data_IF_282123623980
#
_entry.id   IF_282123623980
#
_cell.length_a   1.000
_cell.length_b   1.000
_cell.length_c   1.000
_cell.angle_alpha   90.00
_cell.angle_beta   90.00
_cell.angle_gamma   90.00
#
_symmetry.space_group_name_H-M   'P 1'
#
loop_
_entity.id
_entity.type
_entity.pdbx_description
1 polymer ?
#
# COMPACT_ATOMS: atom_id res chain seq x y z
N UNK A 1 7.08 -12.49 -2.68
CA UNK A 1 8.48 -10.98 -2.31
C UNK A 1 6.92 -9.82 -2.23
N UNK A 2 6.51 -9.84 -0.90
CA UNK A 2 6.13 -8.97 -1.10
C UNK A 2 7.21 -7.64 -0.42
N UNK A 3 7.56 -7.36 -1.30
CA UNK A 3 8.57 -5.63 -1.11
C UNK A 3 7.39 -5.07 -1.63
N UNK A 4 6.63 -4.83 -0.43
CA UNK A 4 6.32 -3.22 0.15
C UNK A 4 7.39 -2.36 0.05
N UNK A 5 7.39 -1.82 -0.97
CA UNK A 5 8.19 -0.86 -1.66
C UNK A 5 7.31 0.24 -0.73
N UNK A 6 8.19 1.19 0.22
CA UNK A 6 7.94 2.31 0.85
C UNK A 6 6.99 2.93 0.30
N UNK A 7 5.69 3.31 0.09
CA UNK A 7 5.08 4.62 -0.10
C UNK A 7 4.53 4.87 -1.33
N UNK A 8 5.09 3.92 -2.66
CA UNK A 8 5.13 4.14 -3.60
C UNK A 8 3.96 3.23 -4.83
N UNK A 9 4.29 2.38 -4.60
CA UNK A 9 4.21 1.22 -6.12
C UNK A 9 2.68 0.88 -6.16
N UNK A 10 2.50 0.13 -5.10
CA UNK A 10 1.03 -0.25 -5.53
C UNK A 10 -0.17 0.72 -5.43
N UNK A 11 -0.01 1.87 -4.38
CA UNK A 11 -0.99 2.83 -5.29
C UNK A 11 -0.57 4.38 -5.59
N UNK A 12 0.52 4.18 -6.45
CA UNK A 12 1.16 5.39 -7.04
C UNK A 12 1.13 4.90 -8.50
N UNK A 13 1.00 3.95 -9.02
CA UNK A 13 0.49 3.28 -10.54
C UNK A 13 -0.73 3.73 -10.97
N UNK A 14 -0.59 5.42 -10.23
CA UNK A 14 -2.14 6.29 -10.13
C UNK A 14 -2.38 6.50 -11.61
N UNK A 15 -3.50 6.44 -12.19
CA UNK A 15 -3.83 6.42 -13.58
C UNK A 15 -4.62 7.69 -13.75
N UNK A 16 -4.06 8.43 -12.34
CA UNK A 16 -4.25 10.39 -12.52
C UNK A 16 -3.06 10.94 -12.64
N UNK A 17 -3.48 12.11 -12.37
CA UNK A 17 -2.24 13.37 -12.46
C UNK A 17 -2.02 14.00 -10.97
N UNK A 18 -1.31 12.74 -10.28
CA UNK A 18 -1.00 12.72 -8.94
C UNK A 18 0.98 13.50 -8.88
N UNK A 19 0.93 13.48 -7.93
CA UNK A 19 2.30 14.25 -7.51
C UNK A 19 3.52 14.04 -8.25
N UNK A 20 4.17 12.61 -8.22
CA UNK A 20 4.91 12.18 -8.97
C UNK A 20 4.55 12.69 -10.61
N UNK A 21 3.75 12.43 -11.20
CA UNK A 21 3.36 13.11 -12.36
C UNK A 21 3.46 14.26 -12.72
N UNK A 22 3.40 15.17 -11.55
CA UNK A 22 3.40 16.59 -12.16
C UNK A 22 4.86 16.71 -12.02
N UNK A 23 5.49 16.34 -11.24
CA UNK A 23 7.50 16.21 -11.35
C UNK A 23 8.15 15.39 -12.14
N UNK A 24 7.59 14.34 -12.89
CA UNK A 24 8.25 13.61 -14.06
C UNK A 24 8.44 14.66 -15.02
N UNK A 25 9.77 14.41 -15.94
CA UNK A 25 10.09 15.26 -17.26
C UNK A 25 8.95 14.40 -18.13
N UNK A 26 9.11 12.95 -18.33
CA UNK A 26 8.36 11.89 -18.61
C UNK A 26 7.43 11.23 -17.81
N UNK A 27 6.00 11.52 -18.86
CA UNK A 27 4.95 10.56 -18.06
C UNK A 27 4.36 9.82 -18.86
N UNK A 28 4.53 8.33 -18.79
CA UNK A 28 4.09 7.09 -19.61
C UNK A 28 2.34 6.69 -19.51
N UNK A 29 1.63 7.38 -20.06
CA UNK A 29 0.32 6.47 -19.33
C UNK A 29 0.18 5.18 -19.34
N UNK A 30 -0.46 4.83 -18.81
CA UNK A 30 -1.09 3.14 -18.80
C UNK A 30 -2.52 2.93 -18.24
N UNK A 31 -2.60 1.86 -19.12
CA UNK A 31 -4.50 1.34 -18.91
C UNK A 31 -4.91 0.96 -17.73
N UNK A 32 -6.62 1.09 -17.30
CA UNK A 32 -7.09 0.73 -16.64
C UNK A 32 -7.00 -0.92 -16.26
N UNK A 33 -7.60 -1.37 -14.94
CA UNK A 33 -8.15 -2.77 -15.69
C UNK A 33 -9.50 -3.10 -16.17
N UNK A 34 -10.19 -2.15 -16.82
CA UNK A 34 -11.24 -1.50 -17.38
C UNK A 34 -11.16 -2.02 -18.80
N UNK A 35 -9.75 -1.40 -19.29
CA UNK A 35 -9.14 -1.33 -20.78
C UNK A 35 -8.34 -2.34 -21.25
N UNK A 36 -7.21 -3.54 -20.62
CA UNK A 36 -7.17 -4.37 -20.49
C UNK A 36 -7.83 -6.12 -20.28
N UNK A 37 -7.34 -6.70 -20.27
CA UNK A 37 -7.66 -7.94 -20.13
C UNK A 37 -6.38 -8.47 -18.99
N UNK A 38 -7.13 -9.40 -17.88
CA UNK A 38 -6.01 -9.66 -17.12
C UNK A 38 -6.71 -10.88 -16.12
N UNK A 39 -6.25 -11.47 -15.33
CA UNK A 39 -6.29 -12.45 -13.37
C UNK A 39 -6.80 -11.74 -12.84
N UNK A 40 -7.78 -11.93 -12.07
CA UNK A 40 -7.70 -11.49 -10.48
C UNK A 40 -7.92 -12.18 -9.65
N UNK A 41 -6.98 -12.71 -8.64
CA UNK A 41 -7.17 -13.34 -7.47
C UNK A 41 -6.48 -13.03 -6.32
N UNK A 42 -6.88 -13.51 -5.01
CA UNK A 42 -7.07 -12.53 -3.98
C UNK A 42 -7.20 -13.76 -3.21
N UNK A 43 -6.11 -13.52 -1.95
CA UNK A 43 -5.96 -14.95 -0.61
C UNK A 43 -7.21 -14.87 0.41
N UNK A 44 -7.78 -13.78 -0.15
CA UNK A 44 -8.93 -13.59 0.75
C UNK A 44 -9.89 -13.73 0.18
N UNK A 45 -10.51 -14.29 -1.08
CA UNK A 45 -11.47 -15.21 -1.73
C UNK A 45 -11.32 -15.98 -2.60
N UNK A 46 -12.05 -17.09 -2.46
CA UNK A 46 -12.06 -18.19 -3.35
C UNK A 46 -12.31 -18.54 -5.02
N UNK A 47 -12.45 -17.30 -5.38
CA UNK A 47 -13.10 -16.91 -6.67
C UNK A 47 -11.65 -16.64 -7.45
N UNK A 48 -11.30 -17.36 -8.35
CA UNK A 48 -10.29 -16.77 -9.88
C UNK A 48 -10.93 -16.20 -11.02
N UNK A 49 -10.70 -15.07 -11.22
CA UNK A 49 -12.00 -14.07 -11.98
C UNK A 49 -10.98 -13.60 -13.67
N UNK A 50 -11.36 -14.36 -14.62
CA UNK A 50 -10.83 -13.51 -15.89
C UNK A 50 -11.62 -12.18 -16.47
N UNK A 51 -10.86 -11.15 -16.06
CA UNK A 51 -10.89 -9.86 -16.40
C UNK A 51 -10.78 -9.82 -18.18
N UNK A 52 -12.25 -9.39 -18.32
CA UNK A 52 -11.81 -9.04 -19.90
C UNK A 52 -11.69 -7.73 -19.94
N UNK A 53 -11.37 -7.42 -21.38
CA UNK A 53 -11.06 -5.59 -21.41
C UNK A 53 -12.26 -5.23 -21.94
N UNK A 54 -13.26 -4.53 -20.89
CA UNK A 54 -14.51 -3.64 -21.30
C UNK A 54 -14.48 -2.16 -22.74
N UNK A 55 -13.26 -1.69 -22.56
CA UNK A 55 -13.36 -0.05 -23.18
C UNK A 55 -12.08 0.13 -23.81
N UNK A 56 -11.85 0.56 -24.43
CA UNK A 56 -10.74 0.76 -25.22
C UNK A 56 -9.61 1.81 -24.31
N UNK A 57 -8.42 1.55 -24.68
CA UNK A 57 -7.95 2.36 -23.55
C UNK A 57 -7.76 4.14 -24.01
N UNK A 58 -7.66 4.54 -23.14
CA UNK A 58 -7.92 6.59 -23.40
C UNK A 58 -6.82 6.85 -23.89
N UNK A 59 -7.42 7.57 -24.79
CA UNK A 59 -5.65 8.36 -25.46
C UNK A 59 -4.45 7.87 -25.81
N UNK A 60 -4.09 7.86 -25.29
CA UNK A 60 -1.78 7.07 -25.41
C UNK A 60 -1.80 6.17 -24.73
N UNK A 61 -2.69 5.73 -23.68
CA UNK A 61 -2.32 4.89 -22.79
C UNK A 61 -2.56 3.81 -23.38
N UNK A 62 -1.02 2.88 -22.52
CA UNK A 62 -1.01 1.30 -23.22
C UNK A 62 -0.85 0.71 -21.89
N UNK A 63 -0.74 -0.85 -21.98
CA UNK A 63 -0.78 -1.62 -21.26
C UNK A 63 0.82 -1.90 -20.51
N UNK A 64 0.73 -1.78 -19.40
CA UNK A 64 2.46 -1.09 -18.71
C UNK A 64 2.83 -2.50 -19.21
N UNK A 65 2.96 -3.76 -19.26
CA UNK A 65 3.25 -4.45 -19.94
C UNK A 65 4.24 -4.27 -21.70
N UNK A 66 3.29 -3.36 -22.72
CA UNK A 66 4.03 -2.53 -23.67
C UNK A 66 4.65 -2.01 -23.78
N UNK A 67 4.55 -1.09 -22.47
CA UNK A 67 5.50 0.26 -21.98
C UNK A 67 6.72 0.04 -21.86
N UNK A 68 6.76 -1.29 -20.94
CA UNK A 68 8.27 -1.76 -20.74
C UNK A 68 8.58 -2.70 -21.94
N UNK A 69 8.21 -3.41 -22.53
CA UNK A 69 8.46 -3.76 -23.71
C UNK A 69 9.81 -3.15 -24.22
N UNK A 70 8.73 -1.27 -24.92
CA UNK A 70 8.97 -0.58 -25.43
C UNK A 70 10.35 0.08 -24.82
N UNK A 71 10.70 0.33 -24.03
CA UNK A 71 11.81 0.47 -23.46
C UNK A 71 13.23 -0.75 -23.47
N UNK A 72 12.53 -1.55 -22.95
CA UNK A 72 13.79 -3.07 -23.54
C UNK A 72 13.81 -3.27 -24.48
N UNK A 73 13.22 -3.02 -25.85
CA UNK A 73 13.21 -3.01 -27.13
C UNK A 73 14.57 -1.90 -27.71
N UNK A 74 14.30 -0.67 -27.05
CA UNK A 74 14.93 0.70 -27.23
C UNK A 74 17.09 0.50 -26.20
N UNK A 75 16.73 -0.38 -25.23
CA UNK A 75 17.78 -1.05 -24.69
C UNK A 75 18.55 -1.94 -25.14
N UNK A 76 17.53 -2.50 -26.22
CA UNK A 76 18.28 -3.98 -26.51
C UNK A 76 18.19 -5.28 -25.89
N UNK A 77 16.91 -5.29 -25.18
CA UNK A 77 17.32 -6.38 -24.11
C UNK A 77 15.66 -7.24 -24.39
N UNK A 78 14.82 -6.57 -25.66
CA UNK A 78 13.25 -6.70 -25.42
C UNK A 78 12.99 -8.36 -25.31
N UNK A 79 14.03 -9.51 -25.99
CA UNK A 79 14.18 -10.88 -25.75
C UNK A 79 14.11 -11.19 -24.33
N UNK A 80 14.83 -10.65 -23.50
CA UNK A 80 15.46 -11.26 -22.17
C UNK A 80 14.13 -10.99 -21.42
N UNK A 81 13.44 -8.88 -21.66
CA UNK A 81 12.74 -8.86 -20.80
C UNK A 81 11.51 -9.87 -21.04
N UNK A 82 10.63 -10.36 -22.52
CA UNK A 82 9.52 -11.00 -22.91
C UNK A 82 9.78 -12.20 -22.62
N UNK A 83 10.86 -13.08 -22.81
CA UNK A 83 11.33 -14.57 -23.01
C UNK A 83 10.22 -14.84 -24.42
N UNK A 84 10.42 -14.20 -25.27
CA UNK A 84 9.80 -13.91 -26.62
C UNK A 84 7.76 -14.89 -26.28
N UNK A 85 7.28 -14.18 -25.21
CA UNK A 85 5.62 -13.69 -25.23
C UNK A 85 5.17 -12.56 -24.80
N UNK A 86 4.03 -12.72 -25.77
CA UNK A 86 2.92 -11.43 -25.33
C UNK A 86 2.65 -11.36 -24.10
N UNK A 87 1.71 -10.46 -23.68
CA UNK A 87 1.14 -10.31 -22.70
C UNK A 87 -0.39 -10.88 -22.45
N UNK A 88 -0.80 -11.78 -23.04
CA UNK A 88 -1.68 -13.26 -23.35
C UNK A 88 -1.02 -14.55 -23.18
N UNK A 89 0.23 -14.65 -23.60
CA UNK A 89 0.63 -16.05 -23.36
C UNK A 89 1.39 -15.97 -21.90
N UNK A 90 2.03 -14.51 -21.40
CA UNK A 90 2.44 -14.81 -20.02
C UNK A 90 1.11 -15.04 -19.49
N UNK A 91 -0.32 -13.91 -19.37
CA UNK A 91 -1.23 -14.83 -18.91
C UNK A 91 -1.52 -16.27 -18.60
N UNK A 92 -1.47 -16.62 -19.67
CA UNK A 92 -1.75 -18.23 -20.15
C UNK A 92 -0.78 -19.00 -19.36
N UNK A 93 0.76 -18.62 -19.94
CA UNK A 93 1.85 -19.21 -18.81
C UNK A 93 1.52 -19.87 -17.60
N UNK A 94 1.70 -18.04 -16.84
CA UNK A 94 0.99 -18.11 -15.23
C UNK A 94 -0.24 -19.18 -15.05
N UNK A 95 -0.80 -18.90 -15.16
CA UNK A 95 -2.54 -19.56 -15.28
C UNK A 95 -2.03 -21.40 -15.56
N UNK A 96 -1.27 -21.89 -16.18
CA UNK A 96 -1.22 -23.26 -16.43
C UNK A 96 -0.37 -23.44 -15.29
N UNK A 97 0.73 -22.42 -14.99
CA UNK A 97 1.49 -22.68 -13.97
C UNK A 97 1.02 -22.99 -12.66
N UNK A 98 0.09 -22.22 -12.16
CA UNK A 98 -0.75 -22.32 -11.20
C UNK A 98 -1.84 -23.48 -11.07
N UNK A 99 -2.18 -23.41 -12.23
CA UNK A 99 -2.95 -25.16 -12.46
C UNK A 99 -2.40 -26.13 -12.30
N UNK A 100 -0.69 -26.38 -12.05
CA UNK A 100 -0.39 -27.35 -12.41
C UNK A 100 0.29 -27.41 -10.72
N UNK A 101 0.41 -26.27 -10.27
CA UNK A 101 0.99 -26.37 -8.40
C UNK A 101 -0.12 -27.04 -8.17
N UNK A 102 -1.12 -26.26 -8.27
CA UNK A 102 -2.72 -26.16 -7.70
C UNK A 102 -3.00 -27.81 -7.47
N UNK A 103 -2.41 -28.77 -8.57
CA UNK A 103 -2.66 -29.87 -8.64
C UNK A 103 -1.95 -31.57 -7.43
N UNK A 104 -0.96 -30.52 -6.87
CA UNK A 104 -0.61 -30.81 -5.17
C UNK A 104 -1.28 -30.92 -4.39
N UNK A 105 -2.30 -30.14 -3.93
CA UNK A 105 -3.39 -29.82 -3.19
C UNK A 105 -4.52 -30.38 -3.80
N UNK A 106 -5.00 -31.40 -4.79
CA UNK A 106 -5.95 -31.96 -5.22
C UNK A 106 -6.80 -30.56 -5.91
N UNK A 107 -6.32 -29.55 -6.09
CA UNK A 107 -7.25 -28.21 -6.58
C UNK A 107 -6.98 -28.48 -8.37
N UNK A 108 -8.04 -28.48 -8.67
CA UNK A 108 -8.03 -28.72 -10.11
C UNK A 108 -8.48 -27.43 -11.32
N UNK A 109 -8.03 -26.87 -11.91
CA UNK A 109 -8.30 -25.68 -12.12
C UNK A 109 -8.92 -26.32 -13.77
N UNK A 110 -10.28 -25.45 -14.49
CA UNK A 110 -10.51 -25.61 -16.00
C UNK A 110 -9.37 -25.27 -16.59
N UNK A 111 -9.73 -25.89 -18.38
CA UNK A 111 -8.45 -25.47 -19.03
C UNK A 111 -8.08 -23.44 -19.24
N UNK A 112 -7.67 -23.01 -20.15
CA UNK A 112 -7.44 -21.43 -19.67
C UNK A 112 -8.60 -20.84 -20.94
N UNK A 113 -8.97 -21.88 -21.82
CA UNK A 113 -10.18 -21.22 -22.63
C UNK A 113 -11.23 -21.15 -22.05
N UNK A 114 -11.35 -22.50 -21.31
CA UNK A 114 -13.02 -23.25 -20.61
C UNK A 114 -12.86 -21.80 -19.33
N UNK A 115 -11.91 -21.53 -18.54
CA UNK A 115 -11.35 -20.40 -17.71
C UNK A 115 -11.91 -19.05 -18.53
N UNK A 116 -11.22 -18.69 -19.18
CA UNK A 116 -12.01 -17.48 -20.14
C UNK A 116 -13.53 -17.12 -20.93
N UNK A 117 -13.70 -18.38 -21.19
CA UNK A 117 -15.43 -18.42 -21.39
C UNK A 117 -16.07 -18.29 -20.30
N UNK A 118 -15.75 -19.38 -19.28
CA UNK A 118 -16.73 -19.33 -17.80
C UNK A 118 -16.34 -17.53 -17.28
N UNK A 119 -15.30 -16.91 -17.22
CA UNK A 119 -15.26 -15.72 -16.77
C UNK A 119 -14.90 -15.72 -15.44
N UNK A 120 -15.06 -17.13 -14.44
CA UNK A 120 -14.83 -17.15 -13.50
C UNK A 120 -14.94 -18.75 -12.74
N UNK A 121 -13.84 -19.27 -11.61
CA UNK A 121 -14.32 -19.85 -11.23
C UNK A 121 -13.86 -20.12 -9.88
N UNK A 122 -14.25 -20.76 -8.87
CA UNK A 122 -14.12 -20.83 -7.78
C UNK A 122 -13.88 -21.95 -7.21
N UNK A 123 -12.39 -21.67 -6.29
CA UNK A 123 -11.57 -22.28 -6.11
C UNK A 123 -12.26 -23.45 -4.91
N UNK A 124 -12.53 -24.56 -4.61
CA UNK A 124 -12.77 -25.44 -3.59
C UNK A 124 -12.02 -25.26 -1.94
N UNK A 125 -13.04 -24.87 -0.73
CA UNK A 125 -12.62 -24.88 0.34
C UNK A 125 -11.61 -26.12 0.80
N UNK A 126 -10.26 -25.70 1.78
CA UNK A 126 -9.75 -27.13 2.02
C UNK A 126 -10.70 -27.82 2.72
N UNK A 127 -10.35 -28.98 3.06
CA UNK A 127 -10.80 -29.82 3.20
C UNK A 127 -11.03 -29.79 5.00
N UNK A 128 -10.05 -29.49 5.49
CA UNK A 128 -9.64 -29.06 6.76
C UNK A 128 -9.88 -27.50 7.21
N UNK A 129 -10.12 -26.80 8.47
CA UNK A 129 -9.96 -25.52 8.22
C UNK A 129 -8.40 -25.49 9.14
N UNK A 130 -7.71 -24.55 8.10
CA UNK A 130 -5.88 -24.76 8.84
C UNK A 130 -5.70 -23.55 9.71
N UNK A 131 -5.47 -24.23 10.83
CA UNK A 131 -5.31 -23.90 12.12
C UNK A 131 -3.39 -23.21 11.84
N UNK A 132 -2.97 -22.28 12.22
CA UNK A 132 -1.85 -21.74 12.53
C UNK A 132 -1.06 -22.59 13.28
N UNK A 133 0.26 -22.75 12.99
CA UNK A 133 1.03 -23.44 13.56
C UNK A 133 0.72 -25.29 13.97
N UNK A 134 -0.81 -25.94 13.02
CA UNK A 134 -1.18 -26.87 14.29
C UNK A 134 -0.19 -27.92 14.13
N UNK A 135 0.68 -28.51 13.17
CA UNK A 135 1.83 -29.34 13.23
C UNK A 135 2.63 -29.53 14.00
N UNK A 136 3.21 -27.98 13.99
CA UNK A 136 4.42 -27.54 15.09
C UNK A 136 3.58 -27.79 16.16
N UNK A 137 2.22 -27.01 16.59
CA UNK A 137 1.60 -27.41 17.91
C UNK A 137 1.44 -28.80 18.59
N UNK A 138 1.49 -29.50 17.58
CA UNK A 138 1.26 -31.15 17.86
C UNK A 138 2.06 -31.56 18.13
N UNK A 139 3.28 -31.70 17.50
CA UNK A 139 4.15 -32.42 17.34
C UNK A 139 5.41 -31.37 16.91
N UNK A 140 6.05 -30.49 17.60
CA UNK A 140 7.46 -29.75 17.42
C UNK A 140 8.86 -30.48 17.07
N UNK A 141 8.75 -31.19 17.66
CA UNK A 141 10.24 -32.41 17.36
C UNK A 141 10.29 -32.90 15.43
N UNK A 142 8.90 -33.04 15.36
CA UNK A 142 8.75 -33.60 13.61
C UNK A 142 8.07 -32.55 12.58
N UNK A 143 7.59 -31.59 13.47
CA UNK A 143 7.43 -30.22 12.29
C UNK A 143 7.98 -29.00 13.26
N UNK A 144 9.06 -28.83 12.98
CA UNK A 144 10.19 -27.57 13.35
C UNK A 144 9.66 -25.99 12.65
N UNK A 145 9.50 -24.84 13.30
CA UNK A 145 9.48 -24.23 12.27
C UNK A 145 11.04 -23.64 11.67
N UNK A 146 10.67 -22.66 10.61
CA UNK A 146 11.48 -22.60 9.89
C UNK A 146 12.74 -21.75 10.28
N UNK A 147 12.49 -21.18 11.73
CA UNK A 147 13.34 -20.49 12.13
C UNK A 147 14.54 -20.91 12.76
N UNK A 148 15.79 -20.14 12.88
CA UNK A 148 17.33 -21.16 12.79
C UNK A 148 17.25 -22.03 14.32
N UNK A 149 16.56 -21.92 15.17
CA UNK A 149 16.14 -22.97 16.26
C UNK A 149 15.31 -23.79 16.24
N UNK A 150 14.43 -24.00 15.13
CA UNK A 150 12.75 -25.01 15.01
C UNK A 150 12.05 -24.20 16.01
N UNK A 151 12.38 -23.46 16.54
CA UNK A 151 11.16 -23.14 17.74
C UNK A 151 10.75 -21.38 17.37
N UNK A 152 9.75 -21.19 17.84
CA UNK A 152 9.45 -19.54 18.21
C UNK A 152 10.39 -18.99 18.79
N UNK A 153 11.07 -18.02 18.66
CA UNK A 153 12.86 -17.15 19.03
C UNK A 153 11.73 -15.50 19.05
N UNK A 154 11.83 -15.64 20.73
CA UNK A 154 11.83 -14.65 21.26
C UNK A 154 12.91 -13.49 21.40
N UNK A 155 13.98 -13.58 21.39
CA UNK A 155 15.35 -13.04 20.46
C UNK A 155 15.63 -13.31 19.41
N UNK A 156 16.36 -13.01 18.60
CA UNK A 156 16.65 -13.60 17.60
C UNK A 156 17.99 -12.90 17.12
N UNK A 157 18.65 -14.04 16.89
CA UNK A 157 20.07 -14.32 16.52
C UNK A 157 20.84 -13.16 15.60
N UNK A 158 20.16 -13.12 14.42
CA UNK A 158 19.84 -12.73 13.08
C UNK A 158 19.24 -11.04 13.39
N UNK A 159 18.71 -10.87 13.88
CA UNK A 159 18.93 -9.56 13.93
C UNK A 159 19.66 -8.97 14.51
N UNK A 160 19.98 -9.47 16.05
CA UNK A 160 21.17 -9.24 16.89
C UNK A 160 22.48 -8.88 16.12
N UNK A 161 22.34 -9.74 15.31
CA UNK A 161 24.14 -9.61 14.23
C UNK A 161 24.09 -8.25 13.79
N UNK A 162 23.00 -7.63 12.91
CA UNK A 162 22.93 -6.19 12.73
C UNK A 162 23.79 -5.14 13.38
N UNK A 163 23.60 -5.17 14.96
CA UNK A 163 23.93 -4.70 15.98
C UNK A 163 23.37 -2.92 15.49
N UNK A 164 21.84 -2.69 15.47
CA UNK A 164 21.42 -2.03 15.18
C UNK A 164 21.00 -1.39 16.86
N UNK A 165 21.39 -0.03 17.24
CA UNK A 165 21.11 0.31 18.28
C UNK A 165 19.41 0.72 18.83
N UNK A 166 18.32 1.09 17.21
CA UNK A 166 17.26 0.61 17.00
C UNK A 166 16.34 0.35 17.22
N UNK A 167 17.18 -1.07 16.95
CA UNK A 167 16.33 -2.21 16.41
C UNK A 167 17.85 -3.97 17.21
N UNK A 168 17.25 -3.66 18.39
CA UNK A 168 17.76 -4.81 19.58
C UNK A 168 16.95 -6.37 18.73
N UNK A 169 17.80 -7.70 19.03
CA UNK A 169 17.47 -8.75 18.51
C UNK A 169 15.89 -9.19 19.44
N UNK A 170 15.25 -8.26 20.06
CA UNK A 170 14.04 -8.82 20.50
C UNK A 170 12.94 -7.44 20.64
N UNK A 171 12.08 -7.38 21.25
CA UNK A 171 11.18 -6.36 21.34
C UNK A 171 11.15 -5.68 22.66
N UNK A 172 11.73 -4.26 22.26
CA UNK A 172 12.26 -3.36 23.29
C UNK A 172 11.56 -1.70 22.97
N UNK A 173 11.19 -1.27 24.28
CA UNK A 173 11.22 -0.16 24.40
C UNK A 173 12.18 0.64 23.89
N UNK A 174 11.74 1.50 23.08
CA UNK A 174 12.69 2.72 22.91
C UNK A 174 11.70 4.24 22.73
N UNK A 175 12.86 5.01 23.89
CA UNK A 175 12.34 5.91 24.22
C UNK A 175 11.82 7.02 22.89
N UNK A 176 10.59 7.17 22.09
CA UNK A 176 10.53 8.14 21.67
C UNK A 176 11.38 9.56 21.73
N UNK A 177 11.61 10.12 20.73
CA UNK A 177 12.28 11.35 21.19
C UNK A 177 11.36 12.63 21.12
N UNK A 178 10.17 12.45 20.66
CA UNK A 178 9.42 13.21 20.26
C UNK A 178 8.04 12.82 20.73
N UNK A 179 7.15 13.05 21.80
CA UNK A 179 6.43 12.55 22.47
C UNK A 179 5.80 13.47 23.57
N UNK A 180 4.47 12.82 24.72
CA UNK A 180 3.80 13.54 25.48
C UNK A 180 4.55 14.25 26.69
N UNK A 181 5.43 12.49 27.26
CA UNK A 181 5.87 12.80 28.39
C UNK A 181 7.83 13.22 28.28
N UNK A 182 8.13 13.82 27.12
CA UNK A 182 9.15 14.35 26.87
C UNK A 182 9.49 16.23 27.59
N UNK A 183 9.64 16.07 28.39
CA UNK A 183 9.92 17.10 28.97
C UNK A 183 10.77 18.75 28.45
N UNK A 184 11.31 18.11 27.47
CA UNK A 184 12.34 18.77 26.97
C UNK A 184 12.58 19.19 25.28
N UNK A 185 10.93 18.83 25.04
CA UNK A 185 10.10 19.04 23.42
C UNK A 185 10.01 20.67 23.42
N UNK A 186 10.32 20.66 22.43
CA UNK A 186 9.72 21.97 22.06
C UNK A 186 8.78 22.38 21.47
N UNK A 187 8.15 21.02 21.27
CA UNK A 187 6.94 20.97 20.58
C UNK A 187 5.75 20.56 21.16
N UNK A 188 4.67 21.38 21.74
CA UNK A 188 3.97 20.78 22.83
C UNK A 188 3.04 20.25 22.72
N UNK A 189 2.55 20.02 21.37
CA UNK A 189 1.21 19.12 20.43
C UNK A 189 1.99 17.54 20.05
N UNK A 190 1.41 16.59 20.40
CA UNK A 190 1.50 15.47 19.93
C UNK A 190 0.64 15.29 18.66
N UNK A 191 1.39 15.46 17.66
CA UNK A 191 0.44 14.04 16.52
C UNK A 191 0.23 12.96 16.28
N UNK A 192 -0.98 12.97 15.97
CA UNK A 192 -1.45 11.32 15.27
C UNK A 192 -1.77 11.47 14.27
N UNK A 193 -0.77 10.50 13.33
CA UNK A 193 -1.46 10.47 11.99
C UNK A 193 -1.61 9.07 11.90
N UNK A 194 -3.22 8.90 11.41
CA UNK A 194 -3.93 7.34 11.24
C UNK A 194 -4.71 7.51 9.57
N UNK A 195 -5.31 6.16 9.49
CA UNK A 195 -5.42 6.09 7.78
C UNK A 195 -6.64 7.02 7.87
N UNK A 196 -7.01 7.41 6.84
CA UNK A 196 -8.29 8.86 6.63
C UNK A 196 -9.71 7.57 6.06
N UNK A 197 -10.70 7.82 7.09
CA UNK A 197 -12.14 7.35 6.48
C UNK A 197 -12.87 7.36 5.38
N UNK A 198 -12.26 8.24 4.40
CA UNK A 198 -12.38 8.54 3.30
C UNK A 198 -11.61 8.34 2.07
N UNK A 199 -10.80 7.74 1.98
CA UNK A 199 -9.68 7.20 0.97
C UNK A 199 -8.67 6.18 1.75
N UNK A 200 -7.95 5.76 0.26
CA UNK A 200 -7.42 4.09 1.14
C UNK A 200 -5.79 4.87 1.20
N UNK A 201 -5.39 5.33 2.07
CA UNK A 201 -4.29 5.66 2.05
C UNK A 201 -3.92 6.93 1.22
N UNK A 202 -3.20 7.37 0.04
CA UNK A 202 -3.74 8.50 -1.13
C UNK A 202 -4.19 8.02 -1.85
N UNK A 203 -5.03 7.18 -2.01
CA UNK A 203 -5.89 6.90 -3.65
C UNK A 203 -7.34 7.69 -3.16
N UNK A 204 -7.66 8.46 -4.75
CA UNK A 204 -8.45 9.47 -5.02
C UNK A 204 -8.50 10.55 -4.13
N UNK A 205 -7.31 11.49 -3.62
CA UNK A 205 -7.19 12.28 -2.98
C UNK A 205 -8.10 13.44 -3.59
N UNK A 206 -7.73 13.55 -5.05
CA UNK A 206 -8.66 14.89 -5.86
C UNK A 206 -9.79 14.61 -6.33
N UNK A 207 -10.54 13.32 -5.87
CA UNK A 207 -11.46 12.88 -6.35
C UNK A 207 -12.63 13.26 -5.14
N UNK A 208 -13.85 14.00 -5.92
CA UNK A 208 -15.12 14.79 -5.21
C UNK A 208 -15.23 14.63 -3.75
N UNK A 209 -15.48 13.32 -3.75
CA UNK A 209 -16.04 12.85 -2.25
C UNK A 209 -14.77 13.05 -1.63
N UNK A 210 -13.12 12.47 -1.29
CA UNK A 210 -12.27 13.05 -0.72
C UNK A 210 -12.46 14.79 -0.34
N UNK A 211 -12.42 15.28 -1.38
CA UNK A 211 -12.52 16.92 -1.34
C UNK A 211 -13.37 17.22 -0.54
N UNK A 212 -14.90 16.60 -0.36
CA UNK A 212 -15.96 17.25 0.20
C UNK A 212 -15.27 16.94 2.00
N UNK A 213 -14.08 16.59 2.35
CA UNK A 213 -13.82 16.35 3.81
C UNK A 213 -12.47 17.11 4.07
N UNK A 214 -11.86 17.84 3.16
CA UNK A 214 -11.43 19.01 3.22
C UNK A 214 -11.58 20.43 3.92
N UNK A 215 -10.99 21.17 4.47
CA UNK A 215 -11.36 22.07 4.56
C UNK A 215 -10.55 23.30 3.87
N UNK A 216 -11.06 24.42 3.07
CA UNK A 216 -10.50 25.20 2.38
C UNK A 216 -9.21 24.47 1.60
N UNK A 217 -9.59 23.56 0.56
CA UNK A 217 -8.83 22.29 0.04
C UNK A 217 -7.14 21.91 0.90
N UNK A 218 -7.21 21.70 2.21
CA UNK A 218 -6.25 21.36 3.09
C UNK A 218 -7.24 19.99 3.74
N UNK A 219 -6.38 19.01 3.93
CA UNK A 219 -6.00 18.09 4.80
C UNK A 219 -6.50 18.89 5.98
N UNK A 220 -7.59 17.96 6.80
CA UNK A 220 -8.25 18.45 8.24
C UNK A 220 -7.32 17.58 9.36
N UNK A 221 -6.99 18.77 10.19
CA UNK A 221 -6.11 18.26 11.44
C UNK A 221 -7.68 18.69 12.86
N UNK A 222 -7.67 17.80 13.58
CA UNK A 222 -8.32 17.75 14.73
C UNK A 222 -7.86 18.31 15.81
N UNK A 223 -8.00 19.12 16.82
CA UNK A 223 -7.48 19.41 17.54
C UNK A 223 -8.86 20.08 18.30
N UNK A 224 -8.42 19.66 20.05
CA UNK A 224 -9.32 19.92 21.27
C UNK A 224 -9.88 21.21 21.38
N UNK A 225 -10.35 21.85 21.61
CA UNK A 225 -11.03 23.33 22.15
C UNK A 225 -10.17 23.95 22.79
N UNK A 226 -9.92 23.61 23.80
CA UNK A 226 -8.80 24.63 24.71
C UNK A 226 -7.62 24.65 24.54
N UNK A 227 -6.96 23.75 23.78
CA UNK A 227 -5.75 24.03 22.65
C UNK A 227 -6.15 24.58 21.80
N UNK A 228 -7.02 24.47 21.21
CA UNK A 228 -7.42 25.86 20.06
C UNK A 228 -7.44 27.31 20.32
N UNK A 229 -8.33 27.30 21.84
CA UNK A 229 -8.49 28.66 22.56
C UNK A 229 -7.28 29.23 23.22
N UNK A 230 -6.05 28.44 23.26
CA UNK A 230 -4.85 29.22 24.00
C UNK A 230 -4.35 29.55 22.52
N UNK A 231 -4.65 29.18 21.85
CA UNK A 231 -3.63 29.68 20.60
C UNK A 231 -4.35 30.53 19.93
N UNK A 232 -5.89 31.08 19.91
CA UNK A 232 -6.85 31.86 19.62
C UNK A 232 -6.80 31.43 17.81
N UNK A 233 -6.89 30.14 17.83
CA UNK A 233 -7.63 29.32 16.65
C UNK A 233 -9.19 29.20 16.56
N UNK A 234 -9.54 29.24 15.20
CA UNK A 234 -11.32 29.05 15.37
C UNK A 234 -11.38 27.66 14.23
N UNK A 235 -12.64 26.83 14.28
CA UNK A 235 -13.41 26.19 13.53
C UNK A 235 -12.86 26.48 12.08
N UNK A 236 -12.32 25.66 11.01
CA UNK A 236 -12.13 26.25 9.55
C UNK A 236 -10.93 26.91 9.53
N UNK A 237 -10.26 27.51 10.50
CA UNK A 237 -9.31 28.12 9.99
C UNK A 237 -8.09 27.31 9.41
N UNK A 238 -6.71 28.14 8.59
CA UNK A 238 -6.01 27.26 7.87
C UNK A 238 -4.65 27.65 9.28
N UNK A 239 -4.04 26.82 9.40
CA UNK A 239 -2.73 26.43 10.87
C UNK A 239 -1.43 26.10 9.88
N UNK A 240 -0.16 26.29 10.58
CA UNK A 240 1.04 25.52 9.51
C UNK A 240 0.88 24.68 10.56
N UNK A 241 1.19 23.47 10.67
CA UNK A 241 1.84 22.36 11.50
C UNK A 241 3.83 22.16 11.35
N UNK A 242 4.34 22.54 12.15
CA UNK A 242 5.63 21.90 12.30
C UNK A 242 6.42 21.49 13.10
N UNK A 243 7.96 21.00 12.65
CA UNK A 243 8.67 20.78 13.53
C UNK A 243 10.28 21.05 13.37
N UNK A 244 11.21 20.86 13.38
CA UNK A 244 12.76 21.07 12.89
C UNK A 244 12.96 20.49 11.53
N UNK A 245 11.75 19.16 11.05
CA UNK A 245 11.93 18.46 10.05
C UNK A 245 11.11 18.70 8.70
N UNK A 246 10.24 19.98 9.33
CA UNK A 246 9.61 20.35 8.16
C UNK A 246 8.05 20.95 8.76
N UNK A 247 7.32 21.46 7.27
CA UNK A 247 5.79 21.86 8.06
C UNK A 247 4.91 21.54 6.71
N UNK A 248 3.46 21.60 7.13
CA UNK A 248 2.11 21.52 6.34
C UNK A 248 1.42 22.26 6.98
N UNK A 249 0.44 22.75 5.95
CA UNK A 249 -0.79 23.71 6.16
C UNK A 249 -1.98 21.97 6.30
N UNK A 250 -3.17 23.22 7.51
CA UNK A 250 -4.04 21.89 7.61
C UNK A 250 -5.06 22.65 7.59
N UNK A 251 -6.61 22.34 7.85
CA UNK A 251 -7.80 23.07 7.85
C UNK A 251 -8.30 22.34 9.65
N UNK A 252 -8.54 23.13 10.76
CA UNK A 252 -8.87 23.16 11.25
C UNK A 252 -10.09 22.66 12.09
N UNK A 253 -10.31 21.32 12.19
CA UNK A 253 -11.13 20.75 12.94
C UNK A 253 -11.15 21.00 14.65
N UNK A 254 -12.62 21.34 15.13
CA UNK A 254 -12.46 21.89 17.06
C UNK A 254 -13.66 20.24 16.80
N UNK A 255 -12.62 19.63 18.13
CA UNK A 255 -13.22 18.32 18.14
C UNK A 255 -12.79 18.22 19.47
N UNK A 256 -13.89 18.04 20.58
CA UNK A 256 -14.01 17.68 22.06
C UNK A 256 -13.62 16.23 22.57
N UNK A 257 -13.82 15.40 21.98
CA UNK A 257 -13.15 13.90 21.41
C UNK A 257 -11.71 13.42 20.97
N UNK A 258 -11.36 14.43 21.03
CA UNK A 258 -9.62 14.50 21.19
C UNK A 258 -9.10 14.77 22.38
N UNK A 259 -7.50 14.43 22.94
CA UNK A 259 -7.29 14.75 23.88
C UNK A 259 -6.69 16.16 23.94
N UNK A 260 -6.58 16.68 25.14
CA UNK A 260 -5.51 18.44 25.05
C UNK A 260 -4.29 17.69 25.11
N UNK A 261 -3.42 18.43 24.20
CA UNK A 261 -1.66 18.74 23.57
C UNK A 261 -1.67 17.47 22.63
N UNK A 262 -3.39 16.82 22.26
CA UNK A 262 -2.94 16.02 20.78
C UNK A 262 -3.92 16.84 19.56
N UNK A 263 -2.99 16.70 18.32
CA UNK A 263 -3.47 16.73 17.41
C UNK A 263 -3.51 15.63 16.35
N UNK A 264 -4.45 15.51 15.78
CA UNK A 264 -4.65 14.14 14.82
C UNK A 264 -5.25 14.85 13.22
N UNK A 265 -3.96 14.14 12.26
CA UNK A 265 -4.18 14.60 10.95
C UNK A 265 -4.25 13.33 10.26
N UNK A 266 -5.00 13.00 9.67
CA UNK A 266 -5.14 11.82 8.82
C UNK A 266 -3.78 11.51 7.54
N UNK A 267 -3.18 10.40 7.44
CA UNK A 267 -2.53 10.75 6.34
C UNK A 267 -2.85 10.54 5.00
N UNK A 268 -1.91 10.64 3.99
CA UNK A 268 -2.76 10.45 2.19
C UNK A 268 -3.22 11.77 1.69
N UNK A 269 -2.98 12.89 2.05
CA UNK A 269 -2.78 14.03 1.45
C UNK A 269 -1.38 14.31 0.14
N UNK A 270 -2.16 14.31 -0.76
CA UNK A 270 -1.12 14.42 -2.28
C UNK A 270 -0.57 15.50 -1.59
N UNK A 271 1.25 15.35 -2.00
CA UNK A 271 2.20 16.28 -1.77
C UNK A 271 2.14 17.37 -2.97
N UNK A 272 1.97 18.58 -2.46
CA UNK A 272 1.38 20.22 -3.23
C UNK A 272 1.73 21.08 -2.49
N UNK A 273 3.33 21.57 -2.96
CA UNK A 273 3.90 22.22 -2.17
C UNK A 273 3.70 23.96 -2.03
N UNK A 274 3.44 24.67 -1.42
CA UNK A 274 3.19 25.80 -1.66
C UNK A 274 4.62 26.79 -2.43
N UNK A 275 5.57 26.16 -2.63
CA UNK A 275 6.88 26.52 -3.34
C UNK A 275 7.78 25.17 -3.71
N UNK A 276 7.47 24.86 -5.26
CA UNK A 276 8.24 23.77 -5.78
C UNK A 276 9.41 23.65 -5.82
N UNK A 277 9.70 25.14 -5.43
CA UNK A 277 11.33 24.84 -5.34
C UNK A 277 12.03 24.64 -3.98
N UNK A 278 11.45 24.80 -3.73
CA UNK A 278 12.19 25.17 -2.00
C UNK A 278 11.56 23.14 -1.36
#
# INVERSE_FOLDING_TARGET
>A
IYGCLVGSEMCIRDRCWNSLAKYSDIVLPCTTSLERQDIMLTPRDPYVVSMSKLVEPFGLAKNDFDIFKGIANKMGVEKIFTENRDEEEWQKWIYQETSTKSKSSNINFPSYEEFRNLGWFKVPPPKENTLMLKDFRNDPLNNPLSTPSGKIEIFSKTVDSFKYDDCPGHPTWLEPCEWLGNKNNNYPLHLISNQPKNKLHSQMDHGSYSKSFKIKDREPVEMHPDDASSRGINHGDIVKLYNDRGACLAGVNINDKIRTGVVQMSTGAWYDPENPKN
#
